data_IF_410772345231
#
_entry.id   IF_410772345231
#
_cell.length_a   1.000
_cell.length_b   1.000
_cell.length_c   1.000
_cell.angle_alpha   90.00
_cell.angle_beta   90.00
_cell.angle_gamma   90.00
#
_symmetry.space_group_name_H-M   'P 1'
#
loop_
_entity.id
_entity.type
_entity.pdbx_description
1 polymer ?
#
# COMPACT_ATOMS: atom_id res chain seq x y z
N UNK A 1 -3.53 16.80 -29.80
CA UNK A 1 -4.09 15.86 -29.67
C UNK A 1 -5.14 15.54 -28.09
N UNK A 2 -6.01 15.53 -27.89
CA UNK A 2 -6.46 15.69 -26.56
C UNK A 2 -6.25 13.86 -26.17
N UNK A 3 -4.91 13.23 -24.98
CA UNK A 3 -4.54 11.94 -25.02
C UNK A 3 -6.21 11.50 -24.29
N UNK A 4 -6.42 10.28 -24.33
CA UNK A 4 -7.57 9.65 -24.04
C UNK A 4 -7.22 9.58 -22.48
N UNK A 5 -8.08 10.00 -21.53
CA UNK A 5 -7.73 9.47 -20.01
C UNK A 5 -7.58 7.88 -19.74
N UNK A 6 -7.58 6.94 -20.75
CA UNK A 6 -7.45 5.60 -20.62
C UNK A 6 -5.43 5.29 -20.69
N UNK A 7 -4.82 6.54 -20.56
CA UNK A 7 -3.34 6.05 -20.93
C UNK A 7 -2.92 6.79 -19.92
N UNK A 8 -3.50 7.52 -19.34
CA UNK A 8 -2.99 8.26 -17.97
C UNK A 8 -1.70 7.87 -17.72
N UNK A 9 -1.78 6.60 -17.10
CA UNK A 9 -0.87 6.10 -15.93
C UNK A 9 0.55 5.90 -17.14
N UNK A 10 0.29 4.77 -18.58
CA UNK A 10 1.44 5.32 -19.00
C UNK A 10 2.18 6.74 -19.62
N UNK A 11 1.26 7.50 -20.00
CA UNK A 11 1.95 8.81 -19.84
C UNK A 11 3.08 9.60 -18.85
N UNK A 12 2.41 8.83 -17.27
CA UNK A 12 3.14 8.95 -16.24
C UNK A 12 4.61 8.70 -16.33
N UNK A 13 4.36 6.90 -17.13
CA UNK A 13 5.98 6.21 -17.04
C UNK A 13 6.49 6.62 -17.82
N UNK A 14 6.48 7.36 -19.17
CA UNK A 14 7.28 8.20 -20.24
C UNK A 14 7.67 9.21 -19.54
N UNK A 15 7.19 10.10 -18.70
CA UNK A 15 7.71 11.17 -18.32
C UNK A 15 8.80 10.96 -17.36
N UNK A 16 9.51 12.10 -17.78
CA UNK A 16 10.72 12.77 -16.71
C UNK A 16 10.03 12.29 -14.87
N UNK A 17 10.35 12.06 -14.13
CA UNK A 17 9.44 12.14 -12.47
C UNK A 17 9.62 13.29 -11.76
N UNK A 18 11.06 13.81 -12.39
CA UNK A 18 10.40 15.70 -11.57
C UNK A 18 9.55 17.00 -12.62
N UNK A 19 8.93 16.26 -13.38
CA UNK A 19 8.18 16.63 -13.93
C UNK A 19 6.92 16.56 -13.30
N UNK A 20 6.59 15.34 -12.83
CA UNK A 20 4.97 15.32 -12.01
C UNK A 20 5.02 15.97 -11.11
N UNK A 21 3.79 16.63 -11.03
CA UNK A 21 3.18 17.25 -9.44
C UNK A 21 3.74 16.19 -8.50
N UNK A 22 3.62 16.80 -7.27
CA UNK A 22 4.43 16.18 -6.02
C UNK A 22 2.55 15.57 -5.49
N UNK A 23 1.36 15.99 -6.11
CA UNK A 23 0.33 15.33 -5.35
C UNK A 23 0.08 14.53 -6.14
N UNK A 24 0.92 13.99 -7.41
CA UNK A 24 0.49 12.63 -8.27
C UNK A 24 2.14 12.06 -7.91
N UNK A 25 3.05 12.73 -7.94
CA UNK A 25 4.33 11.75 -7.08
C UNK A 25 4.81 11.56 -6.21
N UNK A 26 4.55 10.31 -5.34
CA UNK A 26 5.28 9.98 -4.31
C UNK A 26 6.84 9.54 -4.26
N UNK A 27 6.88 9.29 -4.90
CA UNK A 27 8.34 8.96 -4.81
C UNK A 27 9.02 8.04 -6.37
N UNK A 28 10.14 8.03 -6.50
CA UNK A 28 10.91 7.33 -7.78
C UNK A 28 12.15 7.02 -7.93
N UNK A 29 12.33 5.55 -8.09
CA UNK A 29 14.09 5.21 -8.86
C UNK A 29 14.28 5.60 -10.55
N UNK A 30 15.12 4.71 -10.76
CA UNK A 30 15.31 4.90 -12.08
C UNK A 30 14.73 4.50 -12.28
N UNK A 31 14.14 2.96 -12.25
CA UNK A 31 13.09 1.58 -12.74
C UNK A 31 12.23 2.31 -12.58
N UNK A 32 11.47 2.43 -11.45
CA UNK A 32 9.62 3.16 -11.15
C UNK A 32 9.39 4.21 -10.68
N UNK A 33 8.42 4.28 -10.92
CA UNK A 33 7.31 5.56 -10.16
C UNK A 33 6.81 5.28 -9.31
N UNK A 34 6.25 5.70 -7.87
CA UNK A 34 5.54 5.22 -7.09
C UNK A 34 4.81 6.56 -6.87
N UNK A 35 3.56 6.83 -7.60
CA UNK A 35 2.64 7.47 -7.96
C UNK A 35 1.16 7.32 -6.43
N UNK A 36 0.72 8.41 -6.42
CA UNK A 36 -1.05 8.16 -5.61
C UNK A 36 -2.16 8.15 -6.23
N UNK A 37 -2.79 7.01 -5.75
CA UNK A 37 -4.10 6.72 -6.70
C UNK A 37 -5.00 7.65 -6.41
N UNK A 38 -5.49 8.20 -7.37
CA UNK A 38 -6.33 9.27 -7.79
C UNK A 38 -8.27 8.99 -7.41
N UNK A 39 -8.15 7.48 -7.10
CA UNK A 39 -9.26 6.85 -6.43
C UNK A 39 -8.75 5.50 -5.53
N UNK A 40 -8.42 6.04 -4.07
CA UNK A 40 -7.76 5.26 -3.52
C UNK A 40 -9.16 4.29 -2.95
N UNK A 41 -8.49 3.02 -2.53
CA UNK A 41 -9.87 1.86 -1.87
C UNK A 41 -9.26 0.94 -0.74
N UNK A 42 -8.20 2.37 0.24
CA UNK A 42 -7.87 2.14 1.15
C UNK A 42 -7.18 3.45 1.96
N UNK A 43 -6.89 3.46 3.49
CA UNK A 43 -6.37 4.49 3.22
C UNK A 43 -4.53 4.76 2.82
N UNK A 44 -4.20 3.67 2.69
CA UNK A 44 -2.66 4.04 1.88
C UNK A 44 -2.89 3.59 0.90
N UNK A 45 -3.07 3.84 -0.36
CA UNK A 45 -3.42 3.32 -1.91
C UNK A 45 -2.19 3.94 -2.88
N UNK A 46 -1.24 3.52 -2.99
CA UNK A 46 -0.02 3.84 -4.27
C UNK A 46 -0.34 2.59 -5.27
N UNK A 47 0.18 3.47 -6.38
CA UNK A 47 0.07 2.78 -7.95
C UNK A 47 1.74 2.32 -7.98
N UNK A 48 2.69 1.40 -8.12
CA UNK A 48 3.94 1.35 -8.90
C UNK A 48 3.98 1.12 -10.19
N UNK A 49 5.14 1.96 -10.87
CA UNK A 49 5.01 1.95 -12.23
C UNK A 49 5.87 1.45 -12.69
N UNK A 50 6.23 0.57 -13.78
CA UNK A 50 8.08 0.52 -14.16
C UNK A 50 8.27 1.55 -15.34
N UNK A 51 9.20 2.20 -15.24
CA UNK A 51 9.51 3.56 -16.31
C UNK A 51 9.44 3.12 -17.45
N UNK A 52 9.74 3.27 -18.73
CA UNK A 52 9.22 3.21 -19.92
C UNK A 52 10.49 3.30 -20.71
N UNK A 53 11.52 2.99 -20.26
CA UNK A 53 13.14 3.23 -20.91
C UNK A 53 13.74 2.04 -21.81
N UNK A 54 14.14 2.35 -22.63
CA UNK A 54 15.13 1.31 -23.49
C UNK A 54 15.66 0.66 -22.55
N UNK A 55 15.38 -0.57 -22.40
CA UNK A 55 14.94 -1.31 -23.93
C UNK A 55 13.58 -1.73 -23.19
N UNK A 56 13.47 -1.62 -22.29
CA UNK A 56 11.49 -1.97 -22.16
C UNK A 56 11.42 -0.93 -22.70
N UNK A 57 9.61 -1.87 -23.34
CA UNK A 57 8.73 -1.30 -24.36
C UNK A 57 7.19 -0.86 -23.83
N UNK A 58 7.18 0.25 -24.25
CA UNK A 58 5.15 -0.40 -23.41
C UNK A 58 4.16 -0.81 -23.62
N UNK A 59 4.66 -1.78 -24.45
CA UNK A 59 3.56 -2.61 -25.59
C UNK A 59 4.14 -4.17 -24.55
N UNK A 60 4.94 -3.95 -23.83
CA UNK A 60 5.58 -5.53 -23.18
C UNK A 60 4.30 -5.37 -21.67
N UNK A 61 4.31 -4.38 -20.88
CA UNK A 61 3.94 -3.83 -20.17
C UNK A 61 2.03 -3.39 -20.04
N UNK A 62 1.70 -4.21 -21.00
CA UNK A 62 0.05 -4.49 -21.32
C UNK A 62 -1.02 -5.02 -20.02
N UNK A 63 0.20 -5.83 -19.77
CA UNK A 63 -0.14 -7.06 -18.43
C UNK A 63 0.98 -7.75 -18.28
N UNK A 64 0.80 -8.23 -17.57
CA UNK A 64 1.51 -9.53 -16.50
C UNK A 64 1.89 -10.30 -17.61
N UNK A 65 0.84 -10.84 -18.13
CA UNK A 65 1.40 -12.30 -18.92
C UNK A 65 2.08 -11.95 -20.65
N UNK A 66 1.91 -10.53 -20.52
CA UNK A 66 2.78 -9.88 -21.72
C UNK A 66 4.02 -10.13 -21.69
N UNK A 67 4.18 -9.34 -20.54
CA UNK A 67 5.85 -9.01 -19.88
C UNK A 67 6.43 -10.84 -19.39
N UNK A 68 5.51 -11.03 -18.70
CA UNK A 68 6.21 -12.90 -18.63
C UNK A 68 6.16 -13.88 -19.97
N UNK A 69 5.77 -13.29 -21.24
CA UNK A 69 5.83 -13.88 -22.17
C UNK A 69 7.15 -13.21 -22.63
N UNK A 70 7.15 -12.55 -22.72
CA UNK A 70 8.74 -11.64 -23.36
C UNK A 70 9.97 -12.12 -23.01
N UNK A 71 11.13 -11.65 -23.15
CA UNK A 71 12.17 -12.54 -22.65
C UNK A 71 12.06 -12.80 -21.16
N UNK A 72 12.54 -13.43 -20.53
CA UNK A 72 12.54 -13.97 -18.83
C UNK A 72 13.44 -13.60 -18.73
N UNK A 73 14.76 -13.06 -18.98
CA UNK A 73 15.57 -12.34 -17.86
C UNK A 73 15.37 -11.51 -17.70
N UNK A 74 14.64 -10.08 -19.14
CA UNK A 74 14.36 -8.80 -18.69
C UNK A 74 13.14 -9.08 -18.15
N UNK A 75 11.96 -9.80 -18.23
CA UNK A 75 10.79 -9.83 -17.18
C UNK A 75 11.08 -9.95 -15.68
N UNK A 76 11.94 -11.29 -15.49
CA UNK A 76 12.54 -11.23 -14.03
C UNK A 76 13.11 -9.94 -13.69
N UNK A 77 13.53 -9.45 -14.54
CA UNK A 77 14.79 -8.23 -13.69
C UNK A 77 13.55 -6.80 -13.62
N UNK A 78 12.39 -6.24 -14.62
CA UNK A 78 11.64 -5.49 -13.96
C UNK A 78 10.36 -6.18 -12.93
N UNK A 79 10.43 -7.48 -12.84
CA UNK A 79 9.78 -7.68 -11.54
C UNK A 79 10.57 -7.89 -10.17
N UNK A 80 11.65 -7.94 -10.79
CA UNK A 80 12.44 -7.65 -9.21
C UNK A 80 12.65 -6.82 -8.70
N UNK A 81 12.81 -5.78 -9.84
CA UNK A 81 13.12 -4.18 -9.32
C UNK A 81 11.69 -3.57 -8.70
N UNK A 82 10.51 -3.79 -9.44
CA UNK A 82 9.31 -3.29 -8.74
C UNK A 82 8.88 -3.71 -7.64
N UNK A 83 9.64 -5.07 -6.92
CA UNK A 83 9.18 -5.53 -6.15
C UNK A 83 10.19 -4.93 -4.77
N UNK A 84 11.63 -4.73 -5.12
CA UNK A 84 12.42 -4.23 -4.35
C UNK A 84 11.96 -2.32 -4.27
N UNK A 85 11.34 -1.81 -5.11
CA UNK A 85 10.94 -0.60 -4.75
C UNK A 85 9.60 -0.52 -4.11
N UNK A 86 8.54 -1.73 -4.28
CA UNK A 86 7.76 -2.14 -3.16
C UNK A 86 8.03 -1.82 -1.82
N UNK A 87 9.25 -2.82 -1.56
CA UNK A 87 9.67 -2.97 -0.37
C UNK A 87 9.84 -1.50 -0.07
N UNK A 88 10.64 -0.50 -0.66
CA UNK A 88 10.86 0.77 -0.27
C UNK A 88 9.85 1.66 0.04
N UNK A 89 8.81 1.54 -0.57
CA UNK A 89 7.41 2.14 -0.61
C UNK A 89 6.75 1.50 0.40
N UNK A 90 6.64 0.44 1.06
CA UNK A 90 6.32 0.00 1.90
C UNK A 90 6.96 0.63 3.19
N UNK A 91 8.23 0.47 4.06
CA UNK A 91 8.83 0.54 4.77
C UNK A 91 8.34 2.27 5.21
N UNK A 92 7.82 3.69 3.83
CA UNK A 92 8.07 4.61 4.29
C UNK A 92 6.26 4.35 4.60
N UNK A 93 5.55 3.82 4.21
CA UNK A 93 3.58 3.64 4.58
C UNK A 93 3.95 3.54 5.81
N UNK A 94 4.55 2.23 6.40
CA UNK A 94 4.60 1.71 7.54
C UNK A 94 4.91 3.06 8.68
N UNK A 95 5.91 3.37 8.59
CA UNK A 95 6.84 4.94 9.34
C UNK A 95 5.24 5.89 9.26
N UNK A 96 5.01 5.92 8.06
CA UNK A 96 3.81 7.02 7.94
C UNK A 96 2.37 6.49 9.13
N UNK A 97 2.36 4.80 9.32
CA UNK A 97 1.40 4.68 9.92
C UNK A 97 1.55 4.75 11.68
N UNK A 98 2.69 4.43 12.02
CA UNK A 98 3.15 4.66 13.21
C UNK A 98 3.09 6.03 13.91
N UNK A 99 3.66 6.55 12.77
CA UNK A 99 3.82 8.47 12.69
C UNK A 99 1.91 8.76 13.27
N UNK A 100 1.23 8.59 12.12
CA UNK A 100 -0.20 8.58 12.02
C UNK A 100 -1.12 8.18 13.41
N UNK A 101 -1.08 6.92 13.35
CA UNK A 101 -1.60 5.72 14.78
C UNK A 101 -1.09 5.20 15.30
N UNK A 102 0.32 5.17 15.35
CA UNK A 102 0.72 4.78 16.38
C UNK A 102 1.37 3.35 16.50
N UNK A 103 0.52 2.45 15.48
CA UNK A 103 0.78 1.35 14.86
C UNK A 103 0.90 0.55 13.53
N UNK A 104 1.60 -0.48 13.29
CA UNK A 104 1.18 -0.60 11.82
C UNK A 104 0.17 -1.85 11.33
N UNK A 105 -0.58 -2.15 10.43
CA UNK A 105 -1.45 -2.85 10.12
C UNK A 105 -0.85 -3.56 8.59
N UNK A 106 -1.03 -5.01 8.03
CA UNK A 106 -0.78 -5.41 7.16
C UNK A 106 -1.04 -4.83 5.81
N UNK A 107 0.32 -4.62 4.74
CA UNK A 107 -0.02 -4.32 3.62
C UNK A 107 0.31 -5.51 2.48
N UNK A 108 -1.08 -5.34 1.97
CA UNK A 108 -0.82 -6.25 0.52
C UNK A 108 -0.48 -5.07 -0.23
N UNK A 109 0.74 -6.41 -1.85
CA UNK A 109 1.39 -5.56 -2.52
C UNK A 109 1.42 -6.66 -3.43
N UNK A 110 0.81 -6.34 -4.77
CA UNK A 110 0.25 -7.06 -5.76
C UNK A 110 -0.38 -6.67 -7.14
N UNK A 111 -0.40 -7.50 -8.30
CA UNK A 111 -0.77 -7.06 -9.35
C UNK A 111 -2.79 -7.38 -9.57
N UNK A 112 -3.49 -6.59 -9.96
CA UNK A 112 -4.90 -6.31 -10.43
C UNK A 112 -4.54 -7.48 -11.37
N UNK A 113 -5.07 -8.35 -11.45
CA UNK A 113 -5.52 -10.30 -12.67
C UNK A 113 -5.59 -9.69 -13.78
N UNK A 114 -6.54 -8.55 -13.68
CA UNK A 114 -7.44 -7.99 -14.83
C UNK A 114 -6.83 -7.71 -16.53
N UNK A 115 -6.90 -9.45 -17.05
CA UNK A 115 -6.75 -9.35 -18.82
C UNK A 115 -7.97 -9.95 -18.93
N UNK A 116 -9.19 -9.37 -19.26
CA UNK A 116 -10.34 -9.22 -19.56
C UNK A 116 -10.85 -10.64 -18.89
N UNK A 117 -11.55 -10.54 -17.89
CA UNK A 117 -12.64 -11.77 -17.81
C UNK A 117 -13.66 -12.02 -18.50
N UNK A 118 -14.15 -12.87 -19.09
CA UNK A 118 -15.49 -13.00 -19.78
C UNK A 118 -16.36 -12.38 -19.35
N UNK A 119 -17.47 -11.04 -19.72
CA UNK A 119 -18.30 -10.60 -18.83
C UNK A 119 -18.88 -11.17 -18.13
N UNK A 120 -19.57 -12.63 -18.87
CA UNK A 120 -20.57 -13.45 -18.18
C UNK A 120 -20.06 -14.34 -16.69
N UNK A 121 -18.70 -14.28 -16.77
CA UNK A 121 -17.97 -14.73 -15.14
C UNK A 121 -17.84 -13.65 -14.47
N UNK A 122 -17.66 -12.77 -14.93
CA UNK A 122 -17.24 -10.96 -13.88
C UNK A 122 -18.57 -10.54 -13.28
N UNK A 123 -19.42 -10.55 -14.26
CA UNK A 123 -20.82 -10.26 -14.10
C UNK A 123 -21.47 -11.25 -12.79
N UNK A 124 -21.24 -12.90 -13.40
CA UNK A 124 -21.01 -13.66 -11.79
C UNK A 124 -20.86 -13.63 -10.33
N UNK A 125 -19.07 -13.24 -10.62
CA UNK A 125 -18.65 -13.36 -9.56
C UNK A 125 -19.26 -11.66 -8.67
N UNK A 126 -19.40 -10.07 -9.50
CA UNK A 126 -20.33 -9.45 -9.17
C UNK A 126 -21.32 -9.03 -8.33
N UNK A 127 -22.69 -10.17 -8.45
CA UNK A 127 -23.89 -10.39 -8.29
C UNK A 127 -23.48 -11.33 -7.10
N UNK A 128 -22.63 -12.12 -6.24
CA UNK A 128 -22.02 -12.67 -4.91
C UNK A 128 -22.08 -12.10 -4.38
N UNK A 129 -22.83 -12.14 -2.93
CA UNK A 129 -22.89 -11.17 -1.59
C UNK A 129 -21.49 -11.04 -1.33
N UNK A 130 -21.17 -9.48 -0.63
CA UNK A 130 -20.00 -9.12 -0.32
C UNK A 130 -19.45 -9.40 0.64
N UNK A 131 -18.57 -10.05 0.45
CA UNK A 131 -17.91 -10.30 2.06
C UNK A 131 -16.76 -9.56 3.09
N UNK A 132 -16.79 -9.63 4.23
CA UNK A 132 -15.54 -8.96 4.62
C UNK A 132 -14.13 -9.79 4.99
N UNK A 133 -13.40 -9.12 4.29
CA UNK A 133 -11.86 -9.76 4.57
C UNK A 133 -11.27 -10.12 5.84
N UNK A 134 -11.56 -9.41 6.83
CA UNK A 134 -11.47 -9.66 8.34
C UNK A 134 -11.75 -10.53 8.84
N UNK A 135 -13.84 -10.72 8.71
CA UNK A 135 -14.19 -11.90 10.01
C UNK A 135 -15.26 -12.76 8.52
N UNK A 136 -15.13 -12.65 7.95
CA UNK A 136 -16.07 -13.37 6.75
C UNK A 136 -17.23 -12.94 6.80
N UNK A 137 -17.63 -12.20 7.02
CA UNK A 137 -19.47 -12.10 7.49
C UNK A 137 -19.77 -11.32 6.58
N UNK A 138 -21.17 -11.53 5.52
CA UNK A 138 -21.72 -11.26 4.37
C UNK A 138 -22.71 -10.24 4.85
N UNK A 139 -22.65 -9.22 3.56
CA UNK A 139 -22.94 -7.67 3.54
C UNK A 139 -23.71 -7.90 2.58
N UNK A 140 -25.75 -6.98 2.83
CA UNK A 140 -26.48 -7.35 1.62
C UNK A 140 -26.09 -5.82 0.27
N UNK A 141 -24.87 -5.08 0.85
CA UNK A 141 -24.79 -3.94 0.21
C UNK A 141 -23.01 -3.12 0.51
N UNK A 142 -23.26 -2.80 -0.35
CA UNK A 142 -21.89 -1.90 0.00
C UNK A 142 -21.91 -1.02 0.71
N UNK A 143 -22.79 -0.38 0.81
CA UNK A 143 -22.89 0.91 2.42
C UNK A 143 -22.64 0.36 3.47
N UNK A 144 -23.28 -1.14 3.79
CA UNK A 144 -23.30 -2.39 4.96
C UNK A 144 -21.92 -2.19 5.37
N UNK A 145 -21.64 -2.79 3.84
CA UNK A 145 -19.70 -3.02 4.22
C UNK A 145 -19.13 -1.93 4.64
N UNK A 146 -19.02 -0.95 3.87
CA UNK A 146 -18.67 0.11 4.18
C UNK A 146 -18.41 0.37 5.82
N UNK A 147 -19.66 0.32 6.36
CA UNK A 147 -20.02 0.73 7.75
C UNK A 147 -19.32 -0.30 8.65
N UNK A 148 -19.58 -1.74 8.32
CA UNK A 148 -18.67 -2.74 9.03
C UNK A 148 -17.33 -2.76 9.07
N UNK A 149 -16.43 -2.28 7.81
CA UNK A 149 -15.07 -2.01 7.76
C UNK A 149 -14.66 -1.09 8.33
N UNK A 150 -15.87 0.07 8.91
CA UNK A 150 -15.13 1.27 9.65
C UNK A 150 -15.27 0.86 10.91
N UNK A 151 -16.26 -0.61 11.68
CA UNK A 151 -16.57 -0.76 12.75
C UNK A 151 -14.78 -1.28 13.11
N UNK A 152 -14.79 -2.68 12.29
CA UNK A 152 -13.58 -3.11 12.69
C UNK A 152 -12.49 -2.73 12.37
N UNK A 153 -11.81 -1.58 11.84
CA UNK A 153 -10.92 -0.88 11.83
C UNK A 153 -10.79 0.09 13.12
N UNK A 154 -11.97 0.87 13.91
CA UNK A 154 -12.34 1.24 15.13
C UNK A 154 -11.76 0.62 16.39
N UNK A 155 -12.44 -0.72 16.08
CA UNK A 155 -12.41 -1.94 17.32
C UNK A 155 -10.09 -2.14 17.00
N UNK A 156 -10.18 -2.46 15.97
CA UNK A 156 -8.29 -2.91 15.53
C UNK A 156 -7.69 -1.14 16.62
N UNK A 157 -8.14 -0.21 15.88
CA UNK A 157 -7.06 0.66 16.37
C UNK A 157 -7.20 0.61 18.01
N UNK A 158 -8.55 0.89 18.51
CA UNK A 158 -8.67 0.48 19.64
C UNK A 158 -8.19 -0.13 20.59
N UNK A 159 -7.92 -1.18 20.21
CA UNK A 159 -7.10 -2.43 20.64
C UNK A 159 -5.95 -2.07 20.73
N UNK A 160 -5.20 -1.95 19.43
CA UNK A 160 -3.59 -1.51 19.19
C UNK A 160 -3.14 -0.45 20.22
N UNK A 161 -3.98 0.93 20.40
CA UNK A 161 -3.08 2.07 21.33
C UNK A 161 -3.61 1.39 22.53
N UNK A 162 -4.62 0.30 23.70
CA UNK A 162 -4.77 -0.16 24.30
C UNK A 162 -3.37 -0.72 24.82
N UNK A 163 -2.95 -1.69 23.79
CA UNK A 163 -1.39 -2.14 24.35
C UNK A 163 -0.16 -1.43 24.25
N UNK A 164 -0.35 -0.66 23.17
CA UNK A 164 0.72 0.42 23.50
C UNK A 164 0.81 1.41 24.50
N UNK A 165 -0.19 2.07 25.10
CA UNK A 165 -0.64 2.62 26.46
C UNK A 165 0.29 1.36 27.36
N UNK A 166 -0.38 0.18 27.40
CA UNK A 166 -0.04 -1.06 28.18
C UNK A 166 1.34 -1.04 28.88
N UNK A 167 2.30 -1.16 27.08
CA UNK A 167 3.48 -1.45 27.02
C UNK A 167 4.06 -0.37 28.03
N UNK A 168 4.33 0.75 27.15
CA UNK A 168 4.71 2.15 27.87
C UNK A 168 4.87 2.19 29.43
N UNK A 169 3.26 1.80 29.82
CA UNK A 169 3.24 1.83 31.43
C UNK A 169 4.35 1.28 32.13
N UNK A 170 4.53 -0.10 31.41
CA UNK A 170 5.32 -1.23 32.07
C UNK A 170 6.86 -0.40 32.06
N UNK A 171 7.31 0.24 30.87
CA UNK A 171 8.40 0.73 30.25
C UNK A 171 8.96 1.32 31.46
N UNK A 172 7.96 2.09 31.90
CA UNK A 172 8.41 3.89 32.33
C UNK A 172 8.25 3.26 34.09
N UNK A 173 7.15 2.06 34.40
CA UNK A 173 8.15 1.39 35.64
C UNK A 173 8.67 1.13 35.81
N UNK A 174 9.41 -0.08 35.04
CA UNK A 174 10.73 -0.50 35.10
C UNK A 174 12.14 0.15 35.16
N UNK A 175 11.58 1.36 34.55
CA UNK A 175 12.86 2.44 35.07
C UNK A 175 13.17 3.23 35.66
N UNK A 176 11.69 3.39 36.79
CA UNK A 176 11.47 3.91 37.83
C UNK A 176 12.15 3.11 39.01
N UNK A 177 12.37 1.80 38.88
CA UNK A 177 12.61 0.21 39.33
C UNK A 177 14.17 0.52 39.59
N UNK A 178 14.30 0.67 38.08
CA UNK A 178 16.13 0.68 38.47
C UNK A 178 16.71 1.96 38.66
N UNK A 179 16.18 3.26 38.66
CA UNK A 179 16.37 4.21 39.45
C UNK A 179 16.44 4.83 40.81
N UNK A 180 16.01 3.33 41.74
CA UNK A 180 16.32 3.69 43.21
C UNK A 180 16.02 4.34 43.80
N UNK A 181 15.49 4.66 45.08
CA UNK A 181 15.44 6.07 45.77
C UNK A 181 16.67 6.95 46.33
N UNK A 182 18.03 6.22 46.04
CA UNK A 182 19.44 6.42 46.57
C UNK A 182 19.98 8.07 46.28
N UNK A 183 19.72 8.49 44.98
CA UNK A 183 20.39 9.84 44.81
C UNK A 183 19.67 10.95 45.64
N UNK A 184 19.22 11.00 47.20
CA UNK A 184 18.42 12.05 47.16
C UNK A 184 19.59 12.27 48.79
N UNK A 185 20.50 11.79 48.75
CA UNK A 185 21.54 12.40 50.22
C UNK A 185 22.84 12.61 49.54
N UNK A 186 23.22 14.03 49.37
CA UNK A 186 24.21 14.52 49.60
C UNK A 186 23.55 16.61 48.83
N UNK A 187 23.15 16.94 50.24
CA UNK A 187 23.34 18.61 50.13
C UNK A 187 23.44 18.62 51.63
N UNK A 188 24.50 18.62 52.26
CA UNK A 188 25.37 19.43 53.14
C UNK A 188 26.29 20.02 53.40
#
# INVERSE_FOLDING_TARGET
MPTSNLTILRTYALKEPTALPKSILFTHTESSLAIHDGFPKSMFHFLLLPRIIPPLEANELNSLKTLLNSDRAHAKQVISALNEDAKSVRKDIEEEMVKRYGFKWEIWIGFHAMTRLEPKLYEALLKEDIACFHCGSTMKNLPALKSHLQDEWEMISAREKAKIKKKRKMELSAIDVIQGPDNKKTRA
#
